data_IF_799587699984
#
_entry.id   IF_799587699984
#
_cell.length_a   1.000
_cell.length_b   1.000
_cell.length_c   1.000
_cell.angle_alpha   90.00
_cell.angle_beta   90.00
_cell.angle_gamma   90.00
#
_symmetry.space_group_name_H-M   'P 1'
#
loop_
_entity.id
_entity.type
_entity.pdbx_description
1 polymer ?
#
# COMPACT_ATOMS: atom_id res chain seq x y z
N UNK A 1 27.08 -14.65 18.44
CA UNK A 1 27.76 -14.28 17.13
C UNK A 1 28.10 -12.97 16.94
N UNK A 2 29.06 -13.00 16.74
CA UNK A 2 30.17 -11.42 15.43
C UNK A 2 29.06 -11.35 14.47
N UNK A 3 28.20 -10.07 14.63
CA UNK A 3 28.04 -9.51 13.42
C UNK A 3 28.34 -9.34 12.68
N UNK A 4 28.81 -9.98 11.07
CA UNK A 4 29.31 -9.48 10.03
C UNK A 4 28.64 -8.79 9.47
N UNK A 5 30.21 -7.59 9.21
CA UNK A 5 29.99 -6.39 8.83
C UNK A 5 30.13 -6.31 7.56
N UNK A 6 28.89 -6.08 6.75
CA UNK A 6 29.02 -5.88 5.23
C UNK A 6 29.77 -4.78 4.97
N UNK A 7 30.44 -5.25 4.11
CA UNK A 7 31.24 -3.78 3.19
C UNK A 7 30.55 -3.36 2.06
N UNK A 8 31.16 -1.95 1.83
CA UNK A 8 30.09 -1.37 0.92
C UNK A 8 30.38 -2.30 -0.76
N UNK A 9 31.51 -3.18 -0.90
CA UNK A 9 31.13 -3.82 -1.98
C UNK A 9 30.86 -4.92 -2.08
N UNK A 10 30.63 -5.72 -0.91
CA UNK A 10 29.74 -6.65 -0.53
C UNK A 10 28.05 -6.43 -0.93
N UNK A 11 28.05 -4.78 -0.21
CA UNK A 11 26.30 -4.73 -0.25
C UNK A 11 25.98 -4.42 -1.96
N UNK A 12 26.91 -3.56 -2.45
CA UNK A 12 26.69 -3.06 -3.81
C UNK A 12 26.50 -4.79 -4.92
N UNK A 13 26.98 -5.51 -4.63
CA UNK A 13 27.08 -6.73 -5.17
C UNK A 13 25.78 -7.98 -4.72
N UNK A 14 25.43 -7.69 -3.27
CA UNK A 14 23.90 -8.47 -3.06
C UNK A 14 22.78 -7.08 -4.18
N UNK A 15 22.99 -5.88 -3.58
CA UNK A 15 21.67 -4.98 -4.55
C UNK A 15 21.86 -5.47 -6.14
N UNK A 16 22.42 -5.61 -6.54
CA UNK A 16 23.14 -5.66 -8.17
C UNK A 16 22.31 -7.01 -8.47
N UNK A 17 22.76 -7.96 -7.50
CA UNK A 17 22.18 -9.58 -7.77
C UNK A 17 20.49 -9.29 -7.63
N UNK A 18 20.17 -8.97 -6.13
CA UNK A 18 18.55 -8.43 -6.67
C UNK A 18 17.76 -7.86 -7.46
N UNK A 19 18.60 -6.42 -7.82
CA UNK A 19 17.54 -5.75 -9.11
C UNK A 19 17.85 -6.57 -10.37
N UNK A 20 19.17 -7.49 -10.51
CA UNK A 20 19.12 -8.20 -11.40
C UNK A 20 17.77 -9.49 -11.46
N UNK A 21 17.57 -10.42 -10.76
CA UNK A 21 16.65 -11.42 -9.85
C UNK A 21 15.65 -10.46 -10.41
N UNK A 22 15.26 -9.60 -9.88
CA UNK A 22 13.60 -8.98 -9.72
C UNK A 22 13.59 -8.82 -11.13
N UNK A 23 14.35 -7.89 -11.88
CA UNK A 23 14.09 -7.85 -13.36
C UNK A 23 14.04 -9.29 -14.09
N UNK A 24 14.07 -10.06 -13.74
CA UNK A 24 14.09 -11.70 -14.48
C UNK A 24 12.72 -12.13 -14.19
N UNK A 25 12.07 -11.69 -13.37
CA UNK A 25 11.27 -12.34 -12.73
C UNK A 25 10.09 -11.40 -12.93
N UNK A 26 10.20 -10.09 -13.26
CA UNK A 26 9.43 -9.18 -13.42
C UNK A 26 9.39 -8.73 -15.13
N UNK A 27 9.95 -9.71 -16.12
CA UNK A 27 10.53 -9.46 -17.04
C UNK A 27 9.47 -8.88 -18.49
N UNK A 28 8.15 -10.32 -18.11
CA UNK A 28 7.24 -10.04 -18.79
C UNK A 28 6.12 -9.17 -19.00
N UNK A 29 5.73 -9.11 -17.67
CA UNK A 29 5.12 -7.78 -17.00
C UNK A 29 5.93 -6.81 -17.48
N UNK A 30 6.64 -6.34 -17.25
CA UNK A 30 7.37 -5.16 -17.80
C UNK A 30 7.52 -4.71 -18.97
N UNK A 31 7.61 -5.80 -20.06
CA UNK A 31 7.63 -5.24 -21.13
C UNK A 31 6.48 -5.55 -21.88
N UNK A 32 5.24 -5.79 -21.37
CA UNK A 32 3.88 -6.10 -21.43
C UNK A 32 3.38 -4.46 -21.67
N UNK A 33 3.97 -4.32 -19.98
CA UNK A 33 3.04 -2.64 -19.62
C UNK A 33 4.26 -1.86 -20.14
N UNK A 34 5.37 -2.06 -20.68
CA UNK A 34 6.70 -0.55 -20.98
C UNK A 34 6.93 -0.36 -19.54
N UNK A 35 6.80 -1.29 -18.42
CA UNK A 35 7.73 -0.61 -17.20
C UNK A 35 8.84 -0.98 -17.56
N UNK A 36 9.60 0.58 -18.04
CA UNK A 36 11.41 -0.03 -17.67
C UNK A 36 11.56 1.17 -16.36
N UNK A 37 11.23 0.27 -15.47
CA UNK A 37 11.20 1.13 -14.12
C UNK A 37 13.03 1.40 -13.50
N UNK A 38 13.50 2.13 -12.57
CA UNK A 38 14.81 2.45 -11.78
C UNK A 38 14.97 1.26 -11.26
N UNK A 39 16.02 1.27 -10.68
CA UNK A 39 15.81 0.32 -9.09
C UNK A 39 15.17 0.87 -7.91
N UNK A 40 15.03 2.38 -7.75
CA UNK A 40 14.53 2.93 -6.88
C UNK A 40 12.82 2.85 -6.87
N UNK A 41 12.29 2.67 -7.89
CA UNK A 41 10.82 2.54 -8.54
C UNK A 41 10.55 1.13 -8.51
N UNK A 42 11.89 0.40 -9.03
CA UNK A 42 11.28 -1.24 -9.17
C UNK A 42 11.16 -2.02 -7.46
N UNK A 43 12.51 -0.97 -6.34
CA UNK A 43 12.35 -1.92 -5.19
C UNK A 43 10.58 -1.33 -4.50
N UNK A 44 10.40 0.05 -4.90
CA UNK A 44 9.27 0.22 -4.47
C UNK A 44 7.30 -0.34 -4.82
N UNK A 45 7.54 -0.37 -5.97
CA UNK A 45 6.84 -0.92 -6.83
C UNK A 45 6.54 -2.53 -6.42
N UNK A 46 7.26 -3.03 -6.03
CA UNK A 46 7.38 -4.58 -5.16
C UNK A 46 7.12 -4.45 -3.78
N UNK A 47 7.49 -3.47 -2.99
CA UNK A 47 7.20 -2.96 -1.77
C UNK A 47 5.17 -3.18 -1.72
N UNK A 48 5.10 -2.34 -2.32
CA UNK A 48 3.26 -2.18 -2.57
C UNK A 48 2.36 -3.35 -3.22
N UNK A 49 3.26 -3.95 -4.13
CA UNK A 49 2.04 -5.03 -4.79
C UNK A 49 1.68 -5.96 -3.93
N UNK A 50 2.18 -6.01 -2.61
CA UNK A 50 1.33 -6.73 -1.79
C UNK A 50 -0.25 -6.50 -1.54
N UNK A 51 -1.01 -5.37 -2.09
CA UNK A 51 -1.99 -4.71 -2.05
C UNK A 51 -2.67 -5.52 -2.91
N UNK A 52 -1.69 -5.40 -3.84
CA UNK A 52 -2.35 -5.84 -5.10
C UNK A 52 -3.02 -7.35 -5.19
N UNK A 53 -1.92 -8.20 -4.52
CA UNK A 53 -2.13 -9.80 -4.25
C UNK A 53 -3.44 -10.09 -3.62
N UNK A 54 -3.98 -8.98 -2.70
CA UNK A 54 -4.92 -9.65 -1.36
C UNK A 54 -5.83 -8.96 -2.04
N UNK A 55 -5.78 -7.99 -2.99
CA UNK A 55 -7.59 -7.66 -3.61
C UNK A 55 -7.48 -8.48 -4.93
N UNK A 56 -6.59 -9.04 -5.71
CA UNK A 56 -6.74 -10.45 -6.42
C UNK A 56 -7.61 -11.75 -5.84
N UNK A 57 -7.40 -11.47 -4.52
CA UNK A 57 -7.79 -12.71 -4.13
C UNK A 57 -9.53 -13.48 -4.53
N UNK A 58 -10.25 -12.80 -5.06
CA UNK A 58 -12.02 -12.92 -5.84
C UNK A 58 -11.71 -12.86 -7.24
N UNK A 59 -10.90 -12.14 -7.74
CA UNK A 59 -10.54 -11.45 -9.00
C UNK A 59 -11.48 -10.77 -9.25
N UNK A 60 -12.20 -9.82 -8.69
CA UNK A 60 -12.33 -8.54 -8.75
C UNK A 60 -12.00 -7.48 -8.06
N UNK A 61 -12.49 -6.27 -8.47
CA UNK A 61 -11.63 -5.36 -7.69
C UNK A 61 -13.20 -3.86 -7.46
N UNK A 62 -13.87 -3.47 -5.93
CA UNK A 62 -14.58 -3.27 -5.56
C UNK A 62 -14.23 -1.67 -5.27
N UNK A 63 -15.38 -1.34 -5.03
CA UNK A 63 -14.97 0.13 -4.65
C UNK A 63 -13.53 0.78 -3.45
N UNK A 64 -14.01 -0.50 -2.10
CA UNK A 64 -13.29 -0.18 -1.45
C UNK A 64 -11.70 -0.37 -1.31
N UNK A 65 -11.55 -1.78 -1.83
CA UNK A 65 -10.36 -1.84 -3.18
C UNK A 65 -9.85 -0.73 -4.06
N UNK A 66 -10.57 -0.05 -4.68
CA UNK A 66 -10.28 0.85 -5.54
C UNK A 66 -9.76 1.99 -4.79
N UNK A 67 -10.43 2.33 -3.76
CA UNK A 67 -9.99 3.61 -2.73
C UNK A 67 -8.54 3.07 -2.10
N UNK A 68 -8.30 2.00 -1.98
CA UNK A 68 -6.98 1.37 -0.91
C UNK A 68 -6.03 1.60 -2.52
N UNK A 69 -6.07 1.46 -3.66
CA UNK A 69 -5.28 1.57 -4.81
C UNK A 69 -4.77 2.91 -5.07
N UNK A 70 -6.02 3.67 -4.52
CA UNK A 70 -5.57 5.09 -4.80
C UNK A 70 -4.76 6.05 -3.86
N UNK A 71 -5.26 5.36 -2.73
CA UNK A 71 -4.62 6.12 -1.64
C UNK A 71 -2.95 5.43 -1.33
N UNK A 72 -2.65 4.33 -2.20
CA UNK A 72 -1.32 3.51 -1.86
C UNK A 72 -0.66 4.32 -3.16
N UNK A 73 -1.30 5.04 -4.34
CA UNK A 73 -0.73 5.66 -5.21
C UNK A 73 -0.24 7.14 -4.80
N UNK A 74 -1.24 7.41 -4.38
CA UNK A 74 -1.05 8.60 -3.61
C UNK A 74 0.47 9.01 -2.59
N UNK A 75 0.49 7.82 -2.26
CA UNK A 75 1.55 7.76 -0.84
C UNK A 75 2.96 8.29 -2.10
N UNK A 76 3.16 7.99 -3.20
CA UNK A 76 4.04 7.99 -4.23
C UNK A 76 4.40 9.98 -4.71
N UNK A 77 2.90 10.31 -4.92
CA UNK A 77 2.84 11.82 -5.32
C UNK A 77 3.51 12.43 -3.87
N UNK A 78 3.29 12.31 -2.91
CA UNK A 78 3.87 12.49 -1.86
C UNK A 78 5.45 12.52 -1.40
N UNK A 79 5.54 10.82 -1.67
CA UNK A 79 6.79 10.57 -0.99
C UNK A 79 8.15 11.10 -2.15
N UNK A 80 9.48 10.93 -1.70
CA UNK A 80 10.24 10.63 -2.05
C UNK A 80 10.35 9.35 -2.45
N UNK A 81 11.03 8.68 -3.82
CA UNK A 81 11.51 7.09 -4.20
C UNK A 81 12.66 6.91 -3.14
N UNK A 82 13.19 6.14 -3.26
CA UNK A 82 14.36 5.34 -2.28
C UNK A 82 15.57 5.76 -3.23
N UNK A 83 15.90 7.44 -2.94
CA UNK A 83 17.06 7.17 -4.20
C UNK A 83 18.63 6.58 -4.25
N UNK A 84 18.77 5.82 -2.83
CA UNK A 84 19.44 5.44 -2.67
C UNK A 84 20.55 4.31 -4.00
N UNK A 85 19.28 3.51 -4.22
CA UNK A 85 20.06 2.64 -5.36
C UNK A 85 20.04 2.94 -6.80
N UNK A 86 19.94 4.01 -6.82
CA UNK A 86 20.38 4.90 -8.57
C UNK A 86 21.69 4.89 -8.34
N UNK A 87 22.41 4.75 -7.48
CA UNK A 87 23.63 5.23 -7.53
C UNK A 87 24.16 3.66 -8.48
N UNK A 88 23.32 2.39 -8.00
CA UNK A 88 23.62 1.49 -8.68
C UNK A 88 23.78 1.47 -10.01
N UNK A 89 23.98 0.29 -11.10
CA UNK A 89 23.88 0.42 -12.39
C UNK A 89 22.22 0.20 -12.74
N UNK A 90 21.77 0.96 -13.95
CA UNK A 90 19.96 1.29 -14.31
C UNK A 90 20.17 0.25 -15.80
N UNK A 91 18.75 0.21 -16.15
CA UNK A 91 18.94 0.06 -17.37
C UNK A 91 18.62 1.29 -18.27
N UNK A 92 19.18 0.70 -19.49
CA UNK A 92 18.42 1.33 -20.55
C UNK A 92 17.23 2.20 -20.72
N UNK A 93 16.60 3.44 -21.31
CA UNK A 93 15.40 4.08 -21.86
C UNK A 93 14.57 3.79 -20.29
N UNK A 94 15.04 3.90 -18.86
CA UNK A 94 14.09 3.90 -17.66
C UNK A 94 13.52 5.16 -17.56
N UNK A 95 12.01 5.06 -17.20
CA UNK A 95 10.68 5.92 -17.37
C UNK A 95 11.04 6.87 -16.34
N UNK A 96 10.81 8.32 -16.12
CA UNK A 96 10.57 9.17 -15.15
C UNK A 96 10.10 9.08 -14.11
N UNK A 97 10.31 9.53 -12.73
CA UNK A 97 9.81 9.55 -11.91
C UNK A 97 8.36 10.04 -11.68
N UNK A 98 8.07 10.96 -12.60
CA UNK A 98 7.00 11.51 -13.50
C UNK A 98 6.06 10.55 -13.58
N UNK A 99 6.55 10.39 -14.49
CA UNK A 99 5.76 8.82 -15.47
C UNK A 99 5.64 7.70 -14.70
N UNK A 100 6.13 7.51 -13.98
CA UNK A 100 6.32 5.93 -13.09
C UNK A 100 4.62 6.52 -11.62
N UNK A 101 4.79 7.59 -11.00
CA UNK A 101 3.95 7.97 -10.21
C UNK A 101 2.68 8.38 -10.67
N UNK A 102 2.48 8.77 -12.22
CA UNK A 102 1.37 8.93 -12.22
C UNK A 102 0.80 7.34 -12.76
N UNK A 103 1.38 6.35 -13.80
CA UNK A 103 1.03 5.05 -13.85
C UNK A 103 0.86 4.37 -12.59
N UNK A 104 1.46 4.42 -11.59
CA UNK A 104 1.81 3.28 -10.32
C UNK A 104 0.16 2.50 -10.05
N UNK A 105 -1.00 3.69 -9.97
CA UNK A 105 -2.55 3.17 -9.64
C UNK A 105 -2.73 2.41 -10.73
N UNK A 106 -2.91 2.69 -11.86
CA UNK A 106 -3.14 1.73 -12.90
C UNK A 106 -2.56 0.35 -13.12
N UNK A 107 -1.27 0.50 -13.02
CA UNK A 107 -0.15 -0.60 -12.89
C UNK A 107 -0.84 -1.32 -11.38
N UNK A 108 -0.92 -0.75 -10.62
CA UNK A 108 -1.18 -1.89 -9.74
C UNK A 108 -2.90 -2.86 -9.71
N UNK A 109 -3.68 -1.84 -10.28
CA UNK A 109 -4.72 -2.09 -10.79
C UNK A 109 -5.23 -3.05 -11.41
N UNK A 110 -4.17 -2.97 -12.63
CA UNK A 110 -3.73 -3.96 -14.12
C UNK A 110 -3.26 -5.50 -12.78
N UNK A 111 -2.57 -5.46 -12.17
CA UNK A 111 -2.33 -6.34 -11.55
C UNK A 111 -3.13 -6.96 -11.01
N UNK A 112 -4.27 -6.32 -10.33
CA UNK A 112 -5.52 -7.18 -9.56
C UNK A 112 -6.07 -8.03 -10.90
N UNK A 113 -6.52 -7.42 -11.33
CA UNK A 113 -7.38 -7.90 -12.72
C UNK A 113 -6.88 -9.18 -13.37
N UNK A 114 -4.87 -8.97 -12.85
CA UNK A 114 -3.85 -10.12 -13.81
C UNK A 114 -3.29 -11.20 -13.11
N UNK A 115 -3.83 -11.27 -12.05
CA UNK A 115 -3.07 -11.59 -10.73
C UNK A 115 -2.68 -13.09 -11.40
N UNK A 116 -3.22 -13.87 -11.77
CA UNK A 116 -2.82 -15.47 -11.81
C UNK A 116 -2.17 -15.18 -13.36
N UNK A 117 -1.51 -14.54 -13.54
CA UNK A 117 -0.55 -14.96 -15.04
C UNK A 117 0.77 -14.31 -14.21
N UNK A 118 0.95 -13.01 -12.84
CA UNK A 118 1.94 -12.95 -12.61
C UNK A 118 2.01 -13.52 -10.84
N UNK A 119 1.28 -14.04 -10.44
CA UNK A 119 1.18 -14.27 -8.80
C UNK A 119 2.46 -14.91 -8.69
N UNK A 120 3.05 -16.18 -8.99
CA UNK A 120 4.00 -17.16 -8.40
C UNK A 120 5.55 -16.12 -8.67
N UNK A 121 5.45 -15.00 -9.85
CA UNK A 121 6.93 -14.73 -10.16
C UNK A 121 6.41 -13.27 -8.89
N UNK A 122 5.76 -12.61 -8.89
CA UNK A 122 5.58 -11.07 -7.83
C UNK A 122 5.79 -12.38 -6.51
N UNK A 123 5.52 -13.32 -5.83
CA UNK A 123 5.48 -13.87 -5.11
C UNK A 123 6.97 -14.30 -4.65
N UNK A 124 7.56 -14.79 -5.34
CA UNK A 124 8.93 -15.10 -5.01
C UNK A 124 10.06 -13.62 -5.46
N UNK A 125 9.47 -12.81 -6.16
CA UNK A 125 9.93 -11.49 -5.89
C UNK A 125 9.66 -11.22 -4.55
N UNK A 126 8.93 -10.87 -3.85
CA UNK A 126 8.71 -10.85 -2.77
C UNK A 126 9.59 -11.43 -1.62
N UNK A 127 9.48 -12.93 -2.17
CA UNK A 127 10.90 -13.56 -1.12
C UNK A 127 12.21 -13.23 -1.64
N UNK A 128 12.72 -12.28 -2.40
CA UNK A 128 13.80 -12.16 -2.83
C UNK A 128 14.21 -10.66 -1.98
N UNK A 129 13.01 -10.04 -1.95
CA UNK A 129 12.83 -8.92 -1.12
C UNK A 129 12.78 -9.41 0.50
N UNK A 130 12.32 -10.16 0.79
CA UNK A 130 13.06 -10.43 2.44
C UNK A 130 13.90 -11.44 2.54
N UNK A 131 14.64 -11.71 1.82
CA UNK A 131 15.82 -12.47 1.52
C UNK A 131 16.60 -11.07 1.56
N UNK A 132 16.43 -9.77 0.65
CA UNK A 132 17.47 -9.05 0.92
C UNK A 132 17.61 -8.10 2.06
N UNK A 133 16.29 -8.05 2.70
CA UNK A 133 16.52 -7.55 3.81
C UNK A 133 16.97 -8.20 5.37
N UNK A 134 16.93 -9.21 4.92
CA UNK A 134 17.68 -10.15 6.37
C UNK A 134 19.16 -10.42 5.52
N UNK A 135 19.61 -10.20 4.67
CA UNK A 135 21.09 -9.98 4.44
C UNK A 135 21.30 -8.86 4.78
N UNK A 136 20.50 -7.41 4.81
CA UNK A 136 21.44 -6.53 4.51
C UNK A 136 20.83 -6.09 6.17
N UNK A 137 20.61 -6.62 7.07
CA UNK A 137 19.81 -6.11 8.54
C UNK A 137 20.92 -6.39 8.91
N UNK A 138 21.87 -5.22 9.89
CA UNK A 138 22.82 -5.36 10.48
C UNK A 138 22.33 -4.90 11.96
N UNK A 139 20.66 -4.29 12.12
CA UNK A 139 20.68 -4.08 13.64
C UNK A 139 19.85 -5.45 13.86
N UNK A 140 19.46 -6.39 13.41
CA UNK A 140 18.88 -7.25 14.25
C UNK A 140 17.23 -7.45 14.37
N UNK A 141 17.10 -6.61 13.99
CA UNK A 141 15.31 -6.09 13.39
C UNK A 141 15.30 -7.04 12.05
N UNK A 142 14.91 -8.14 12.22
CA UNK A 142 14.99 -9.40 11.19
C UNK A 142 13.93 -9.04 10.40
N UNK A 143 13.18 -8.99 10.90
CA UNK A 143 11.34 -8.42 10.49
C UNK A 143 11.03 -7.26 9.87
N UNK A 144 11.22 -6.09 9.87
CA UNK A 144 11.13 -4.83 9.13
C UNK A 144 10.11 -5.36 8.16
N UNK A 145 10.89 -6.05 6.50
CA UNK A 145 9.88 -5.68 5.38
C UNK A 145 9.12 -7.35 5.47
N UNK A 146 9.46 -8.35 6.44
CA UNK A 146 8.36 -9.45 6.60
C UNK A 146 7.01 -8.71 7.35
N UNK A 147 7.13 -8.18 8.36
CA UNK A 147 6.23 -8.02 8.84
C UNK A 147 5.28 -6.89 8.39
N UNK A 148 5.91 -5.66 7.94
CA UNK A 148 5.33 -5.00 6.69
C UNK A 148 4.53 -5.84 5.19
N UNK A 149 5.08 -6.92 5.12
CA UNK A 149 4.20 -7.29 3.92
C UNK A 149 2.99 -8.32 4.23
N UNK A 150 2.86 -9.04 5.84
CA UNK A 150 2.54 -9.49 6.50
C UNK A 150 0.85 -8.57 6.93
N UNK A 151 1.20 -7.53 7.81
CA UNK A 151 0.31 -6.46 7.73
C UNK A 151 -0.19 -6.01 6.39
N UNK A 152 0.29 -5.71 5.13
CA UNK A 152 -0.48 -5.56 4.16
C UNK A 152 -1.25 -6.13 3.58
N UNK A 153 -0.98 -7.57 3.74
CA UNK A 153 -1.90 -8.83 3.25
C UNK A 153 -3.29 -8.65 4.32
N UNK A 154 -2.66 -8.78 6.03
CA UNK A 154 -4.20 -9.40 6.62
C UNK A 154 -4.59 -7.39 6.66
N UNK A 155 -4.16 -6.66 6.54
CA UNK A 155 -4.86 -5.08 6.60
C UNK A 155 -6.15 -4.94 5.65
N UNK A 156 -5.73 -5.29 3.93
CA UNK A 156 -6.48 -5.64 3.21
C UNK A 156 -8.21 -6.21 4.05
N UNK A 157 -7.96 -7.59 4.02
CA UNK A 157 -8.78 -8.58 4.85
C UNK A 157 -9.50 -7.57 6.22
N UNK A 158 -8.69 -7.33 7.35
CA UNK A 158 -9.60 -6.59 8.46
C UNK A 158 -10.13 -5.39 8.50
N UNK A 159 -9.45 -4.42 7.51
CA UNK A 159 -10.35 -3.09 7.56
C UNK A 159 -11.23 -2.97 6.39
N UNK A 160 -11.67 -3.93 5.19
CA UNK A 160 -12.45 -3.85 4.23
C UNK A 160 -13.44 -5.35 4.10
N UNK A 161 -12.97 -5.89 4.89
CA UNK A 161 -13.94 -7.16 4.07
C UNK A 161 -14.48 -7.58 5.78
N UNK A 162 -14.41 -7.43 6.61
CA UNK A 162 -14.80 -8.21 8.25
C UNK A 162 -13.87 -9.67 8.30
N UNK A 163 -14.02 -10.00 9.57
CA UNK A 163 -13.75 -11.49 10.06
C UNK A 163 -13.96 -12.26 9.29
N UNK A 164 -14.72 -12.07 8.67
CA UNK A 164 -15.52 -13.57 8.05
C UNK A 164 -15.23 -13.15 6.34
N UNK A 165 -14.40 -12.60 5.96
CA UNK A 165 -14.18 -12.82 4.58
C UNK A 165 -13.56 -13.80 3.86
N UNK A 166 -13.94 -14.07 2.47
CA UNK A 166 -14.15 -15.32 1.96
C UNK A 166 -12.28 -15.29 1.61
N UNK A 167 -11.85 -14.16 1.34
CA UNK A 167 -10.51 -13.80 0.84
C UNK A 167 -9.28 -14.57 1.88
N UNK A 168 -9.82 -14.81 3.31
CA UNK A 168 -8.62 -14.96 3.92
C UNK A 168 -8.33 -16.28 3.79
N UNK A 169 -8.70 -17.42 3.57
CA UNK A 169 -7.66 -18.43 2.82
C UNK A 169 -6.86 -18.49 1.66
N UNK A 170 -7.18 -17.52 1.06
CA UNK A 170 -6.00 -17.66 -0.14
C UNK A 170 -5.10 -16.66 0.32
N UNK A 171 -5.34 -15.48 1.37
CA UNK A 171 -3.95 -14.73 1.93
C UNK A 171 -3.01 -15.53 3.07
N UNK A 172 -4.09 -16.57 3.49
CA UNK A 172 -3.17 -17.34 4.48
C UNK A 172 -2.03 -18.49 3.13
N UNK A 173 -2.73 -18.92 2.38
CA UNK A 173 -2.01 -19.51 1.25
C UNK A 173 -1.09 -18.90 1.15
N UNK A 174 -0.98 -17.28 0.56
CA UNK A 174 0.31 -16.70 0.26
C UNK A 174 1.28 -16.20 1.29
N UNK A 175 0.59 -15.99 2.32
CA UNK A 175 1.60 -15.90 3.78
C UNK A 175 2.52 -17.46 4.23
N UNK A 176 1.61 -18.74 3.37
CA UNK A 176 2.72 -19.54 3.69
C UNK A 176 3.65 -19.84 2.32
N UNK A 177 3.08 -19.01 0.99
CA UNK A 177 4.40 -19.45 0.14
C UNK A 177 4.98 -18.60 0.50
N UNK A 178 5.01 -17.39 1.52
CA UNK A 178 6.33 -16.61 1.37
C UNK A 178 7.00 -16.78 3.34
N UNK A 179 6.77 -18.21 3.83
CA UNK A 179 7.21 -18.43 4.42
C UNK A 179 7.42 -17.45 5.83
N UNK A 180 5.84 -17.06 6.15
CA UNK A 180 5.96 -15.68 7.12
C UNK A 180 4.62 -15.91 7.83
N UNK A 181 3.64 -17.04 7.63
CA UNK A 181 2.72 -17.14 8.20
C UNK A 181 2.36 -17.23 9.75
N UNK A 182 3.32 -17.56 10.62
CA UNK A 182 3.73 -17.20 11.44
C UNK A 182 3.72 -15.84 12.81
N UNK A 183 3.63 -14.84 11.83
CA UNK A 183 3.57 -13.57 11.82
C UNK A 183 2.48 -12.59 12.08
N UNK A 184 2.01 -12.90 13.48
CA UNK A 184 0.71 -12.39 14.41
C UNK A 184 0.86 -10.68 13.91
N UNK A 185 -0.10 -9.91 13.40
CA UNK A 185 -0.45 -8.63 13.28
C UNK A 185 -1.31 -8.47 14.24
N UNK A 186 -0.93 -7.86 15.44
CA UNK A 186 -1.83 -7.24 16.35
C UNK A 186 -3.10 -6.34 15.16
N UNK A 187 -4.11 -6.52 15.89
CA UNK A 187 -5.11 -5.35 15.04
C UNK A 187 -5.39 -4.11 15.44
N UNK A 188 -4.65 -3.33 14.83
CA UNK A 188 -4.17 -1.97 14.69
C UNK A 188 -5.91 -1.63 14.42
N UNK A 189 -6.87 -1.14 15.32
CA UNK A 189 -8.23 -0.42 14.83
C UNK A 189 -8.03 0.71 14.12
N UNK A 190 -8.33 1.08 12.77
CA UNK A 190 -8.21 2.29 12.35
C UNK A 190 -9.00 2.87 12.72
N UNK A 191 -8.07 3.77 13.16
CA UNK A 191 -8.53 5.16 14.04
C UNK A 191 -9.54 6.34 13.83
N UNK A 192 -10.02 5.99 12.17
CA UNK A 192 -11.03 6.99 11.44
C UNK A 192 -12.31 7.37 12.13
N UNK A 193 -12.40 7.26 13.52
CA UNK A 193 -13.89 8.07 13.73
C UNK A 193 -13.39 9.53 13.78
N UNK A 194 -14.08 9.89 12.86
CA UNK A 194 -14.71 11.24 12.77
C UNK A 194 -15.56 11.43 13.97
N UNK A 195 -14.58 12.69 14.91
CA UNK A 195 -15.60 13.42 16.20
C UNK A 195 -16.10 14.47 15.45
N UNK A 196 -17.19 14.21 14.60
CA UNK A 196 -18.16 15.16 14.63
C UNK A 196 -18.37 16.11 15.78
N UNK A 197 -17.60 16.89 16.59
CA UNK A 197 -17.84 17.46 17.78
C UNK A 197 -19.20 18.26 17.63
N UNK A 198 -20.29 17.70 17.43
CA UNK A 198 -21.76 18.20 17.61
C UNK A 198 -21.98 19.04 18.80
N UNK A 199 -22.37 20.25 19.08
CA UNK A 199 -22.71 20.78 20.47
C UNK A 199 -23.48 20.18 21.51
N UNK A 200 -22.85 20.50 22.71
CA UNK A 200 -23.81 20.18 24.19
C UNK A 200 -23.19 20.87 24.93
N UNK A 201 -23.94 22.39 25.13
CA UNK A 201 -23.82 22.98 26.36
C UNK A 201 -23.53 22.67 27.99
N UNK A 202 -22.98 23.52 28.31
CA UNK A 202 -23.43 24.57 29.68
C UNK A 202 -22.68 25.90 29.78
N UNK A 203 -23.02 26.78 30.62
CA UNK A 203 -24.51 27.87 30.93
C UNK A 203 -24.25 28.80 31.71
N UNK A 204 -24.45 29.78 31.82
CA UNK A 204 -24.25 31.61 32.40
C UNK A 204 -24.17 32.56 31.31
N UNK A 205 -24.83 33.60 31.46
CA UNK A 205 -25.23 34.22 32.25
C UNK A 205 -26.84 35.35 32.16
N UNK A 206 -27.51 35.55 33.09
CA UNK A 206 -28.95 35.72 33.19
C UNK A 206 -29.05 37.49 32.41
N UNK A 207 -29.70 37.65 32.51
CA UNK A 207 -30.96 39.19 32.02
C UNK A 207 -31.56 39.21 30.74
N UNK A 208 -33.23 39.14 30.63
CA UNK A 208 -34.07 39.46 31.80
C UNK A 208 -35.08 40.60 30.68
N UNK A 209 -36.44 40.36 30.69
CA UNK A 209 -37.67 41.34 30.67
C UNK A 209 -37.89 40.99 29.10
N UNK A 210 -39.41 40.45 28.94
CA UNK A 210 -40.64 41.04 28.11
C UNK A 210 -40.83 42.08 27.28
N UNK A 211 -41.37 41.42 26.32
CA UNK A 211 -42.69 42.24 25.43
C UNK A 211 -42.94 41.27 23.61
N UNK A 212 -43.89 40.34 23.78
CA UNK A 212 -45.20 40.93 23.10
C UNK A 212 -45.27 41.20 21.55
N UNK A 213 -46.58 40.94 21.06
CA UNK A 213 -46.98 40.95 19.61
C UNK A 213 -46.75 40.04 18.63
N UNK A 214 -48.25 38.81 18.83
CA UNK A 214 -49.11 39.17 17.88
C UNK A 214 -48.73 39.75 16.59
N UNK A 215 -49.59 39.98 15.41
CA UNK A 215 -50.08 38.57 14.76
C UNK A 215 -50.09 38.45 13.02
N UNK A 216 -50.72 38.35 12.28
CA UNK A 216 -51.09 37.96 11.15
C UNK A 216 -50.12 37.42 9.96
N UNK A 217 -50.64 36.31 9.37
CA UNK A 217 -51.48 36.16 8.23
C UNK A 217 -50.77 37.59 7.05
N UNK A 218 -50.89 36.53 5.65
CA UNK A 218 -51.00 35.55 4.64
C UNK A 218 -50.46 35.94 4.10
N UNK A 219 -50.24 34.27 3.06
CA UNK A 219 -50.76 34.05 1.74
C UNK A 219 -50.22 34.60 0.36
N UNK A 220 -49.93 33.13 -0.51
CA UNK A 220 -49.92 33.35 -1.90
C UNK A 220 -48.82 34.06 -2.88
N UNK A 221 -48.27 33.09 -3.71
CA UNK A 221 -48.56 32.89 -4.92
C UNK A 221 -48.22 34.22 -5.92
N UNK A 222 -47.62 33.97 -6.92
CA UNK A 222 -47.16 33.58 -8.18
C UNK A 222 -46.53 34.33 -9.35
N UNK A 223 -45.67 33.83 -10.04
CA UNK A 223 -45.32 33.95 -11.62
C UNK A 223 -45.40 35.74 -12.19
N UNK A 224 -44.36 36.04 -12.15
CA UNK A 224 -43.31 36.31 -13.40
C UNK A 224 -41.91 36.71 -13.49
#
# INVERSE_FOLDING_TARGET
MEKQVITPDQEKRILNNFFTEIRELLAEYCEEREMVMTNSQLFAFLLVSPVSIAIATDGTVDFSETTMLVDVAAYFDRGVLPSEFDTLAQPDNVMTDHVFKKRIYTELRYLCVSMNRYEDNLIDGLKALIKLDEKLSQTGEVDSIKRKIAETLNNVIYNNLGKDSVEEPKIRQILEKLEIADITVDNVPNKNTSEETEATTNDHTQEGSKEDLEDDTTDEEEKN
#
